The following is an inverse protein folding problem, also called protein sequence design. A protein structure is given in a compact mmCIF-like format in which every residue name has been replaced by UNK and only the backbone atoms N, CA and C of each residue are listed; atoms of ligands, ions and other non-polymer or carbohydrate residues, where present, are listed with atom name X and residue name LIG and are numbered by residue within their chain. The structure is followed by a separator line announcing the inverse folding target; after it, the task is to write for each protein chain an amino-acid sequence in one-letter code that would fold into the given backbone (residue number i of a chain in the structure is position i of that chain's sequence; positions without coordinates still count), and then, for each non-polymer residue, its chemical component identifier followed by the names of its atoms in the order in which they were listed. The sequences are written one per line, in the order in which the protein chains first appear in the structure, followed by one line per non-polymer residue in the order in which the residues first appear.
data_IF_560119891591
#
_entry.id   IF_560119891591
#
_cell.length_a   1.000
_cell.length_b   1.000
_cell.length_c   1.000
_cell.angle_alpha   90.00
_cell.angle_beta   90.00
_cell.angle_gamma   90.00
#
_symmetry.space_group_name_H-M   'P 1'
#
loop_
_entity.id
_entity.type
_entity.pdbx_description
1 polymer ?
#
# COMPACT_ATOMS: atom_id res chain seq x y z
N UNK A 1 6.88 -1.00 13.20
CA UNK A 1 7.67 0.18 12.77
C UNK A 1 8.03 0.48 11.33
N UNK A 2 7.61 1.53 11.20
CA UNK A 2 7.81 2.07 9.58
C UNK A 2 9.33 2.30 9.63
N UNK A 3 9.85 1.95 8.34
CA UNK A 3 11.17 1.51 7.54
C UNK A 3 11.63 3.34 6.69
N UNK A 4 10.75 4.12 6.77
CA UNK A 4 11.00 5.09 6.06
C UNK A 4 9.48 6.20 6.71
N UNK A 5 9.62 7.21 7.26
CA UNK A 5 8.73 8.06 7.06
C UNK A 5 9.08 9.77 7.01
N UNK A 6 8.75 10.32 5.70
CA UNK A 6 9.45 11.78 5.56
C UNK A 6 7.93 12.53 4.84
N UNK A 7 8.62 14.01 5.85
CA UNK A 7 7.43 14.82 5.29
C UNK A 7 7.99 16.22 4.76
N UNK A 8 7.48 16.72 3.66
CA UNK A 8 8.48 17.78 2.91
C UNK A 8 7.45 18.90 2.66
N UNK A 9 7.77 19.74 3.06
CA UNK A 9 7.17 21.28 2.67
C UNK A 9 8.04 22.56 2.13
N UNK A 10 7.70 23.45 1.56
CA UNK A 10 8.24 24.27 1.68
C UNK A 10 7.69 25.64 1.33
N UNK A 11 8.67 27.08 1.87
CA UNK A 11 7.90 28.27 2.39
C UNK A 11 8.61 29.18 1.24
N UNK A 12 8.08 29.86 0.48
CA UNK A 12 8.10 30.75 -0.45
C UNK A 12 8.15 31.92 0.39
N UNK A 13 9.16 32.76 0.65
CA UNK A 13 9.57 34.58 1.39
C UNK A 13 8.96 35.55 0.37
N UNK A 14 8.85 35.44 -0.68
CA UNK A 14 9.07 36.21 -2.00
C UNK A 14 7.01 36.35 -2.40
N UNK A 15 6.73 35.32 -1.94
CA UNK A 15 5.25 35.11 -2.76
C UNK A 15 4.48 35.83 -1.80
N UNK A 16 3.41 36.84 -2.58
CA UNK A 16 2.66 37.53 -1.78
C UNK A 16 0.96 36.79 -0.78
N UNK A 17 0.89 35.79 -1.42
CA UNK A 17 -0.23 34.54 -0.85
C UNK A 17 0.61 33.08 -1.14
N UNK A 18 -0.47 32.58 -0.54
CA UNK A 18 -0.16 30.79 -0.67
C UNK A 18 1.54 30.76 -0.35
N UNK A 19 2.27 31.30 0.50
CA UNK A 19 3.65 31.14 0.94
C UNK A 19 4.13 29.77 1.40
N UNK A 20 3.19 28.96 2.00
CA UNK A 20 3.24 27.30 2.44
C UNK A 20 3.23 26.54 1.34
N UNK A 21 3.87 25.86 0.86
CA UNK A 21 3.96 24.91 -0.20
C UNK A 21 2.73 23.60 0.82
N UNK A 22 1.57 22.62 0.05
CA UNK A 22 1.11 21.84 0.67
C UNK A 22 2.20 20.89 0.99
N UNK A 23 1.98 20.46 2.45
CA UNK A 23 2.79 19.21 3.40
C UNK A 23 2.45 17.65 2.73
N UNK A 24 3.72 17.21 1.68
CA UNK A 24 3.78 15.74 1.23
C UNK A 24 3.97 14.71 2.58
N UNK A 25 3.82 14.27 2.61
CA UNK A 25 4.12 12.92 3.07
C UNK A 25 4.56 11.55 2.68
N UNK A 26 4.91 10.73 3.16
CA UNK A 26 5.70 9.01 2.68
C UNK A 26 5.89 8.41 3.46
N UNK A 27 4.84 7.12 3.56
CA UNK A 27 5.79 6.54 4.77
C UNK A 27 6.04 4.85 3.82
N UNK A 28 6.73 4.18 4.28
CA UNK A 28 6.87 2.99 3.32
C UNK A 28 7.29 1.67 5.08
N UNK A 29 6.79 0.64 5.05
CA UNK A 29 7.15 -0.55 5.78
C UNK A 29 6.83 -1.72 5.06
N UNK A 30 7.73 -2.61 5.74
CA UNK A 30 7.65 -4.48 5.23
C UNK A 30 7.25 -4.72 6.26
N UNK A 31 6.33 -6.01 6.39
CA UNK A 31 5.90 -7.42 7.23
C UNK A 31 6.35 -8.63 6.46
N UNK A 32 6.61 -9.53 7.65
CA UNK A 32 7.15 -10.36 7.23
C UNK A 32 7.76 -11.02 6.50
N UNK A 33 9.18 -10.48 6.62
CA UNK A 33 10.55 -10.36 6.04
C UNK A 33 10.29 -10.16 4.35
N UNK A 34 9.64 -9.01 4.35
CA UNK A 34 9.15 -8.68 2.97
C UNK A 34 7.82 -9.16 2.27
N UNK A 35 7.45 -10.63 2.33
CA UNK A 35 6.61 -10.48 1.87
C UNK A 35 4.91 -9.98 1.74
N UNK A 36 5.04 -8.36 2.91
CA UNK A 36 3.87 -7.70 2.60
C UNK A 36 4.51 -6.24 2.83
N UNK A 37 4.45 -5.62 1.92
CA UNK A 37 4.90 -4.22 1.77
C UNK A 37 3.90 -3.07 1.37
N UNK A 38 3.67 -1.90 2.43
CA UNK A 38 2.81 -0.80 2.36
C UNK A 38 3.58 0.11 2.42
N UNK A 39 2.70 0.77 1.45
CA UNK A 39 3.51 2.17 1.17
C UNK A 39 2.20 3.26 1.22
N UNK A 40 2.49 4.10 2.07
CA UNK A 40 1.59 5.44 2.21
C UNK A 40 1.84 6.76 1.47
N UNK A 41 1.50 7.35 0.87
CA UNK A 41 1.74 8.83 0.20
C UNK A 41 0.68 9.46 0.73
N UNK A 42 0.55 10.84 0.67
CA UNK A 42 -0.23 12.06 0.68
C UNK A 42 0.48 13.23 0.29
N UNK A 43 -0.78 13.95 0.80
CA UNK A 43 -0.93 15.26 0.64
C UNK A 43 -1.63 16.57 1.40
N UNK A 44 -1.15 17.16 2.70
CA UNK A 44 -1.98 18.24 3.09
C UNK A 44 -1.93 19.68 2.43
N UNK A 45 -3.51 20.09 2.24
CA UNK A 45 -3.37 21.53 1.83
C UNK A 45 -3.42 22.35 3.36
N UNK A 46 -2.45 23.00 3.54
CA UNK A 46 -2.18 23.99 4.79
C UNK A 46 -3.27 24.97 4.60
N UNK A 47 -3.84 25.25 4.03
CA UNK A 47 -4.63 26.24 3.53
C UNK A 47 -6.39 26.02 3.85
N UNK A 48 -7.02 26.76 4.45
CA UNK A 48 -8.61 26.35 3.95
C UNK A 48 -8.94 26.97 3.19
N UNK A 49 -10.49 26.59 2.74
CA UNK A 49 -11.18 26.54 1.91
C UNK A 49 -12.85 27.36 2.28
N UNK A 50 -13.13 28.34 1.17
CA UNK A 50 -14.62 29.53 1.69
C UNK A 50 -15.61 28.64 1.05
N UNK A 51 -16.55 28.57 1.39
CA UNK A 51 -17.72 27.67 0.53
C UNK A 51 -18.49 28.95 -0.05
N UNK A 52 -18.76 29.13 -1.49
CA UNK A 52 -18.92 30.64 -1.86
C UNK A 52 -20.80 30.32 -2.26
N UNK A 53 -21.10 29.28 -2.67
CA UNK A 53 -22.04 28.75 -2.98
C UNK A 53 -22.56 27.30 -3.19
N UNK A 54 -23.77 26.91 -3.47
CA UNK A 54 -23.65 25.59 -3.77
C UNK A 54 -25.03 25.68 -4.54
N UNK A 55 -24.99 24.95 -5.53
CA UNK A 55 -26.04 24.64 -6.71
C UNK A 55 -26.38 23.38 -6.80
N UNK A 56 -27.20 23.16 -6.82
CA UNK A 56 -28.31 21.65 -7.00
C UNK A 56 -28.86 21.27 -8.54
N UNK A 57 -27.94 20.50 -9.56
CA UNK A 57 -28.23 20.81 -10.91
C UNK A 57 -29.39 19.63 -10.95
N UNK A 58 -30.55 20.12 -12.13
CA UNK A 58 -31.39 19.15 -12.13
C UNK A 58 -32.09 17.76 -12.39
N UNK A 59 -29.96 17.52 -12.25
CA UNK A 59 -30.12 16.17 -12.80
C UNK A 59 -29.75 15.49 -11.38
N UNK A 60 -29.87 16.29 -10.21
CA UNK A 60 -29.67 15.78 -8.63
C UNK A 60 -28.09 16.02 -8.52
N UNK A 61 -27.13 16.02 -9.19
CA UNK A 61 -25.99 16.50 -9.27
C UNK A 61 -25.41 17.85 -8.13
N UNK A 62 -24.81 17.62 -7.12
CA UNK A 62 -24.40 19.48 -6.24
C UNK A 62 -23.08 19.88 -7.11
N UNK A 63 -23.54 21.23 -7.32
CA UNK A 63 -21.73 21.93 -8.22
C UNK A 63 -21.67 22.74 -6.71
N UNK A 64 -20.41 22.69 -6.23
CA UNK A 64 -19.69 23.31 -5.24
C UNK A 64 -19.09 24.25 -5.72
N UNK A 65 -19.23 25.79 -5.43
CA UNK A 65 -18.47 26.77 -5.36
C UNK A 65 -17.52 26.90 -4.16
N UNK A 66 -16.56 27.11 -4.37
CA UNK A 66 -15.64 27.48 -3.31
C UNK A 66 -14.30 27.78 -3.87
N UNK A 67 -13.64 28.65 -2.91
CA UNK A 67 -12.43 29.28 -3.14
C UNK A 67 -11.24 28.73 -2.11
N UNK A 68 -10.06 28.68 -2.16
CA UNK A 68 -9.08 28.75 -1.68
C UNK A 68 -8.28 29.94 -0.93
N UNK A 69 -8.41 30.15 0.42
CA UNK A 69 -7.96 31.42 1.03
C UNK A 69 -6.92 31.07 1.41
N UNK A 70 -5.56 32.28 1.42
CA UNK A 70 -4.51 32.33 2.13
C UNK A 70 -4.28 32.18 3.67
N UNK A 71 -5.11 31.67 4.09
CA UNK A 71 -5.41 31.65 5.59
C UNK A 71 -4.94 29.85 6.33
N UNK A 72 -4.24 29.74 7.00
CA UNK A 72 -3.48 28.69 7.60
C UNK A 72 -4.63 28.23 8.35
N UNK A 73 -5.04 26.90 7.54
CA UNK A 73 -5.98 26.36 8.24
C UNK A 73 -5.67 25.79 10.55
N UNK A 74 -4.02 25.89 10.47
CA UNK A 74 -3.66 25.78 11.73
C UNK A 74 -3.66 26.64 12.69
N UNK A 75 -3.50 28.20 12.10
CA UNK A 75 -3.96 29.88 13.18
C UNK A 75 -5.42 29.88 13.31
N UNK A 76 -6.57 28.95 11.97
CA UNK A 76 -7.92 29.12 12.51
C UNK A 76 -8.54 27.86 13.50
N UNK A 77 -7.72 27.12 14.22
CA UNK A 77 -7.74 25.89 14.70
C UNK A 77 -8.59 24.64 14.17
N UNK A 78 -8.06 24.99 12.64
CA UNK A 78 -9.32 23.69 11.77
C UNK A 78 -8.33 22.47 11.54
N UNK A 79 -7.29 22.68 12.46
CA UNK A 79 -6.38 21.26 12.23
C UNK A 79 -4.91 21.55 11.33
N UNK A 80 -3.90 20.79 10.75
CA UNK A 80 -2.86 20.73 10.17
C UNK A 80 -3.45 21.64 9.11
N UNK A 81 -4.90 21.31 8.30
CA UNK A 81 -5.06 21.26 7.24
C UNK A 81 -5.88 20.63 6.31
N UNK A 82 -5.99 20.19 5.35
CA UNK A 82 -6.80 19.33 4.71
C UNK A 82 -6.58 18.18 3.58
N UNK A 83 -6.91 16.79 4.18
CA UNK A 83 -5.85 15.81 3.55
C UNK A 83 -6.37 15.70 2.06
N UNK A 84 -5.83 16.62 1.34
CA UNK A 84 -6.58 16.47 -0.22
C UNK A 84 -6.34 15.13 -1.23
N UNK A 85 -5.59 14.25 -0.27
CA UNK A 85 -4.69 13.05 -1.40
C UNK A 85 -3.80 12.14 -0.47
N UNK A 86 -4.52 10.68 -0.64
CA UNK A 86 -3.67 9.90 0.10
C UNK A 86 -3.80 8.57 -0.67
N UNK A 87 -3.11 8.09 -0.90
CA UNK A 87 -2.85 6.85 -1.59
C UNK A 87 -2.05 5.64 -0.40
N UNK A 88 -2.66 4.88 -0.68
CA UNK A 88 -2.35 3.35 0.16
C UNK A 88 -1.85 2.03 -0.86
N UNK A 89 -1.15 1.56 -0.99
CA UNK A 89 -0.08 0.91 -2.08
C UNK A 89 0.20 -0.19 -0.76
N UNK A 90 -0.62 -1.57 -1.00
CA UNK A 90 -0.53 -2.90 -0.59
C UNK A 90 0.36 -3.44 -1.52
N UNK A 91 1.29 -4.28 -1.16
CA UNK A 91 2.21 -5.22 -1.75
C UNK A 91 1.96 -6.66 -1.29
N UNK A 92 1.85 -7.53 -2.21
CA UNK A 92 2.20 -9.31 -1.53
C UNK A 92 3.06 -9.81 -2.35
N UNK A 93 3.52 -11.00 -2.15
CA UNK A 93 4.74 -11.63 -2.22
C UNK A 93 4.68 -12.65 -1.89
N UNK A 94 4.32 -14.05 -2.15
CA UNK A 94 4.58 -15.24 -2.28
C UNK A 94 5.49 -16.02 -2.94
N UNK A 95 5.95 -16.70 -2.93
CA UNK A 95 6.97 -18.05 -3.64
C UNK A 95 6.80 -19.09 -2.69
N UNK A 96 6.77 -20.54 -3.89
CA UNK A 96 7.29 -21.72 -2.98
C UNK A 96 8.40 -21.57 -2.20
N UNK A 97 9.79 -20.99 -2.51
CA UNK A 97 10.73 -20.71 -1.28
C UNK A 97 10.57 -20.03 0.58
N UNK A 98 9.18 -19.24 0.31
CA UNK A 98 8.57 -19.01 1.15
C UNK A 98 7.67 -19.69 2.29
N UNK A 99 7.41 -20.92 2.11
CA UNK A 99 7.08 -21.96 2.47
C UNK A 99 7.72 -23.38 2.83
N UNK A 100 9.13 -23.43 2.08
CA UNK A 100 10.00 -24.38 2.41
C UNK A 100 10.25 -24.07 3.90
N UNK A 101 9.75 -25.48 4.62
CA UNK A 101 10.39 -25.86 6.01
C UNK A 101 11.53 -26.54 5.91
N UNK A 102 12.46 -26.22 7.29
CA UNK A 102 13.53 -26.52 6.91
C UNK A 102 14.01 -28.27 7.38
N UNK A 103 12.49 -28.74 7.54
CA UNK A 103 12.26 -29.87 7.56
C UNK A 103 12.58 -31.22 6.43
N UNK A 104 13.85 -30.35 5.41
CA UNK A 104 14.00 -31.95 4.84
C UNK A 104 15.24 -32.36 5.03
N UNK A 105 15.77 -32.48 6.53
CA UNK A 105 16.98 -33.01 6.89
C UNK A 105 15.98 -34.33 7.63
N UNK A 106 14.87 -34.26 7.82
CA UNK A 106 14.14 -35.21 8.75
C UNK A 106 13.85 -36.76 7.72
N UNK A 107 14.53 -37.79 8.63
CA UNK A 107 14.72 -38.89 7.83
C UNK A 107 12.96 -39.13 7.91
N UNK A 108 13.00 -39.31 6.67
CA UNK A 108 10.88 -39.92 6.18
C UNK A 108 10.81 -41.49 7.68
N UNK A 109 10.09 -41.06 8.27
CA UNK A 109 10.08 -42.15 9.39
C UNK A 109 8.60 -42.53 8.97
N UNK A 110 7.73 -43.27 8.41
CA UNK A 110 6.43 -44.05 8.25
C UNK A 110 5.93 -44.78 8.62
N UNK A 111 5.33 -45.11 9.28
CA UNK A 111 4.11 -45.88 9.39
C UNK A 111 4.12 -47.40 8.44
N UNK A 112 3.78 -46.94 7.20
CA UNK A 112 3.69 -47.57 5.89
C UNK A 112 5.06 -47.99 5.16
N UNK A 113 5.21 -49.59 5.58
CA UNK A 113 6.53 -49.52 4.02
C UNK A 113 7.51 -50.26 4.70
N UNK A 114 8.56 -51.35 4.56
CA UNK A 114 9.08 -52.51 4.79
C UNK A 114 10.26 -51.45 5.61
N UNK A 115 10.93 -51.08 6.67
CA UNK A 115 12.49 -50.87 6.75
C UNK A 115 12.98 -50.78 6.03
N UNK A 116 13.16 -52.14 5.15
CA UNK A 116 14.48 -51.87 3.99
C UNK A 116 13.91 -50.69 2.77
N UNK A 117 12.80 -50.31 2.22
CA UNK A 117 12.13 -49.64 1.57
C UNK A 117 12.38 -48.00 2.06
N UNK A 118 12.45 -48.08 3.20
CA UNK A 118 11.91 -46.78 3.97
C UNK A 118 13.91 -46.59 4.34
N UNK A 119 14.60 -47.52 3.96
CA UNK A 119 16.37 -47.39 4.17
C UNK A 119 16.83 -46.57 2.79
N UNK A 120 15.85 -47.64 1.90
CA UNK A 120 16.30 -47.15 0.41
C UNK A 120 16.28 -45.55 -0.01
N UNK A 121 14.67 -44.98 0.51
CA UNK A 121 14.20 -43.91 0.09
C UNK A 121 15.45 -42.64 0.79
N UNK A 122 15.39 -43.20 1.92
CA UNK A 122 16.30 -41.70 2.63
C UNK A 122 17.81 -41.95 2.20
N UNK A 123 18.15 -43.08 2.00
CA UNK A 123 19.25 -43.41 0.93
C UNK A 123 19.36 -42.36 -0.21
N UNK A 124 18.08 -42.22 -0.90
CA UNK A 124 18.51 -41.89 -2.67
C UNK A 124 17.08 -40.97 -2.72
N UNK A 125 17.23 -39.76 -1.76
CA UNK A 125 16.13 -38.75 -1.54
C UNK A 125 16.16 -38.15 -2.80
N UNK A 126 17.42 -37.57 -3.32
CA UNK A 126 17.08 -37.18 -4.60
C UNK A 126 17.09 -37.97 -6.06
N UNK A 127 16.98 -38.74 -5.70
CA UNK A 127 16.15 -39.73 -7.26
C UNK A 127 14.53 -39.87 -7.09
N UNK A 128 14.55 -39.45 -5.31
CA UNK A 128 12.78 -38.77 -5.71
C UNK A 128 12.45 -37.41 -6.44
N UNK A 129 11.22 -37.43 -6.92
CA UNK A 129 11.20 -35.94 -7.78
C UNK A 129 10.41 -35.55 -6.49
N UNK A 130 11.42 -34.46 -6.06
CA UNK A 130 10.92 -33.13 -5.70
C UNK A 130 9.99 -32.30 -5.95
N UNK A 131 8.49 -32.49 -5.84
CA UNK A 131 7.30 -31.76 -6.21
C UNK A 131 7.93 -30.32 -5.77
N UNK A 132 8.82 -29.39 -5.99
CA UNK A 132 8.79 -28.26 -5.36
C UNK A 132 9.17 -27.33 -6.72
N UNK A 133 7.99 -27.44 -7.58
CA UNK A 133 7.30 -26.67 -8.60
C UNK A 133 7.76 -25.65 -8.08
N UNK A 134 8.60 -24.37 -8.48
CA UNK A 134 8.81 -23.11 -8.50
C UNK A 134 7.71 -22.12 -9.03
N UNK A 135 6.35 -21.65 -7.63
CA UNK A 135 5.33 -20.56 -8.17
C UNK A 135 6.13 -19.61 -7.60
N UNK A 136 5.39 -18.58 -8.43
CA UNK A 136 5.56 -17.47 -7.58
C UNK A 136 4.02 -16.73 -7.37
N UNK A 137 3.83 -16.25 -6.83
CA UNK A 137 2.27 -15.06 -6.52
C UNK A 137 2.34 -13.91 -6.34
N UNK A 138 2.48 -12.55 -7.10
CA UNK A 138 2.12 -10.95 -6.68
C UNK A 138 1.08 -11.06 -6.46
N UNK A 139 0.44 -9.78 -5.46
CA UNK A 139 -0.85 -9.39 -5.22
C UNK A 139 -0.37 -7.99 -4.83
N UNK A 140 -1.12 -7.27 -5.76
CA UNK A 140 -1.27 -5.97 -5.48
C UNK A 140 -2.66 -4.96 -5.47
N UNK A 141 -2.99 -4.31 -3.98
CA UNK A 141 -3.62 -3.53 -3.69
C UNK A 141 -3.80 -1.73 -3.89
N UNK A 142 -4.07 -1.15 -4.61
CA UNK A 142 -3.68 0.20 -4.26
C UNK A 142 -5.15 1.30 -4.08
N UNK A 143 -5.19 1.74 -3.31
CA UNK A 143 -6.39 2.91 -3.09
C UNK A 143 -5.65 4.35 -3.27
N UNK A 144 -6.70 5.18 -3.97
CA UNK A 144 -6.67 6.28 -4.21
C UNK A 144 -7.64 7.08 -3.74
N UNK A 145 -7.46 8.32 -2.75
CA UNK A 145 -8.79 9.02 -2.34
C UNK A 145 -7.88 9.90 -2.77
N UNK A 146 -8.93 11.52 -3.70
CA UNK A 146 -8.59 12.86 -3.56
C UNK A 146 -10.04 13.49 -3.29
N UNK A 147 -9.82 14.35 -2.56
CA UNK A 147 -10.99 15.86 -2.27
C UNK A 147 -10.38 16.33 -2.21
N UNK A 148 -11.06 17.96 -2.76
CA UNK A 148 -9.84 19.50 -2.88
C UNK A 148 -11.74 20.19 -2.06
N UNK A 149 -11.19 20.64 -0.67
CA UNK A 149 -12.03 21.12 0.09
C UNK A 149 -14.06 20.79 0.53
N UNK A 150 -14.61 21.61 -0.22
CA UNK A 150 -16.20 20.69 0.19
C UNK A 150 -16.63 20.14 -0.70
N UNK A 151 -15.49 19.36 -2.10
CA UNK A 151 -15.94 18.67 -3.01
C UNK A 151 -16.07 16.92 -2.54
N UNK A 152 -17.25 16.37 -2.92
CA UNK A 152 -17.34 15.10 -2.40
C UNK A 152 -15.69 14.05 -2.87
N UNK A 153 -14.99 13.49 -2.16
CA UNK A 153 -13.73 12.61 -2.32
C UNK A 153 -14.21 11.73 -3.53
N UNK A 154 -13.42 11.90 -4.59
CA UNK A 154 -13.14 10.81 -5.43
C UNK A 154 -12.32 9.32 -5.06
N UNK A 155 -13.00 8.00 -4.95
CA UNK A 155 -12.27 7.07 -4.56
C UNK A 155 -11.53 5.63 -5.89
N UNK A 156 -10.24 5.46 -5.80
CA UNK A 156 -10.46 5.00 -6.93
C UNK A 156 -9.16 3.56 -6.07
N UNK A 157 -9.93 2.23 -6.27
CA UNK A 157 -9.16 0.86 -6.25
C UNK A 157 -9.26 0.27 -7.13
N UNK A 158 -7.89 -0.40 -6.89
CA UNK A 158 -7.57 -1.35 -7.66
C UNK A 158 -6.48 -2.22 -7.21
N UNK A 159 -6.78 -4.05 -7.77
CA UNK A 159 -6.47 -4.79 -7.19
C UNK A 159 -5.81 -5.40 -9.05
N UNK A 160 -4.86 -5.57 -8.63
CA UNK A 160 -3.67 -6.93 -9.30
C UNK A 160 -3.36 -8.05 -9.05
N UNK A 161 -3.58 -9.08 -9.76
CA UNK A 161 -2.80 -10.25 -9.39
C UNK A 161 -1.71 -10.70 -10.78
N UNK A 162 -0.39 -11.06 -10.38
CA UNK A 162 0.51 -12.08 -11.53
C UNK A 162 0.37 -13.11 -10.67
N UNK A 163 0.90 -14.08 -11.76
CA UNK A 163 1.73 -15.39 -11.10
C UNK A 163 2.44 -16.21 -11.60
N UNK A 164 3.51 -16.60 -11.38
CA UNK A 164 4.14 -17.45 -12.59
C UNK A 164 4.59 -18.61 -11.95
N UNK A 165 4.19 -19.85 -13.05
CA UNK A 165 4.74 -21.52 -12.59
C UNK A 165 5.74 -21.80 -13.22
N UNK A 166 6.88 -22.57 -12.94
CA UNK A 166 7.56 -22.82 -14.18
C UNK A 166 7.80 -24.60 -13.96
N UNK A 167 7.47 -25.07 -14.92
CA UNK A 167 7.41 -26.60 -15.24
C UNK A 167 8.08 -27.40 -15.88
#
# INVERSE_FOLDING_TARGET
IFENLAFTSSYNFLADSFKLSPIRFNARTSFFKGLVNLSLSGNIDPYTYRLDSTVESSSGSKIIYQRRVSDLALLNKQGIGSLDFINIALGFRFSANDFKSDARETELDSEYGTAEQLNYINSNMAEYIDFNVPWSVNASYNLNRRKIGYRDPTLTQTLTFSGDLSI
#
